data_IF_123400116777
#
_entry.id   IF_123400116777
#
_cell.length_a   1.000
_cell.length_b   1.000
_cell.length_c   1.000
_cell.angle_alpha   90.00
_cell.angle_beta   90.00
_cell.angle_gamma   90.00
#
_symmetry.space_group_name_H-M   'P 1'
#
loop_
_entity.id
_entity.type
_entity.pdbx_description
1 polymer ?
#
# COMPACT_ATOMS: atom_id res chain seq x y z
N UNK A 1 -20.91 -11.96 -33.40
CA UNK A 1 -19.26 -12.42 -33.56
C UNK A 1 -18.62 -11.00 -34.06
N UNK A 2 -18.31 -10.49 -32.73
CA UNK A 2 -17.64 -9.58 -32.07
C UNK A 2 -16.22 -9.00 -33.28
N UNK A 3 -16.66 -7.82 -34.21
CA UNK A 3 -15.42 -7.18 -35.63
C UNK A 3 -14.05 -6.88 -34.78
N UNK A 4 -13.64 -7.83 -33.85
CA UNK A 4 -12.14 -7.66 -32.87
C UNK A 4 -11.54 -8.54 -33.14
N UNK A 5 -11.78 -9.85 -34.57
CA UNK A 5 -10.64 -10.79 -34.84
C UNK A 5 -9.46 -10.84 -35.44
N UNK A 6 -9.06 -9.27 -35.88
CA UNK A 6 -7.52 -8.41 -36.60
C UNK A 6 -7.14 -8.09 -35.57
N UNK A 7 -5.64 -8.34 -35.44
CA UNK A 7 -4.48 -7.75 -34.51
C UNK A 7 -4.99 -6.14 -34.99
N UNK A 8 -5.03 -5.61 -33.53
CA UNK A 8 -4.62 -3.97 -33.26
C UNK A 8 -3.75 -3.62 -33.12
N UNK A 9 -3.20 -2.38 -33.71
CA UNK A 9 -2.13 -1.56 -33.47
C UNK A 9 -2.64 -0.88 -32.00
N UNK A 10 -2.07 -0.80 -30.94
CA UNK A 10 -2.07 -0.76 -29.76
C UNK A 10 -1.08 0.24 -28.75
N UNK A 11 -1.33 1.21 -28.59
CA UNK A 11 -0.70 2.32 -27.49
C UNK A 11 -0.69 2.18 -26.36
N UNK A 12 0.58 1.55 -25.43
CA UNK A 12 0.00 1.75 -23.87
C UNK A 12 1.02 2.28 -23.44
N UNK A 13 0.34 3.99 -22.88
CA UNK A 13 1.07 4.73 -22.17
C UNK A 13 1.32 4.72 -20.49
N UNK A 14 2.55 4.94 -20.42
CA UNK A 14 3.43 3.94 -18.53
C UNK A 14 3.29 2.72 -18.56
N UNK A 15 4.75 2.88 -18.25
CA UNK A 15 5.26 1.13 -17.64
C UNK A 15 4.85 0.79 -16.20
N UNK A 16 3.91 1.87 -15.25
CA UNK A 16 3.68 0.90 -14.70
C UNK A 16 3.37 -0.27 -14.36
N UNK A 17 3.02 -0.64 -13.30
CA UNK A 17 2.22 -2.33 -13.12
C UNK A 17 0.99 -2.44 -13.84
N UNK A 18 -0.12 -1.48 -14.05
CA UNK A 18 -1.14 -1.31 -14.70
C UNK A 18 -1.23 -1.16 -16.53
N UNK A 19 0.15 -0.32 -17.00
CA UNK A 19 0.36 -0.52 -18.15
C UNK A 19 1.04 -2.10 -18.64
N UNK A 20 2.35 -2.24 -17.64
CA UNK A 20 2.82 -3.76 -18.64
C UNK A 20 2.17 -4.44 -18.02
N UNK A 21 1.06 -4.56 -17.40
CA UNK A 21 -0.23 -6.07 -17.23
C UNK A 21 -1.07 -5.65 -18.30
N UNK A 22 -1.02 -4.70 -19.10
CA UNK A 22 -2.11 -4.26 -20.00
C UNK A 22 -1.56 -5.02 -21.24
N UNK A 23 -0.34 -4.38 -21.43
CA UNK A 23 0.45 -4.19 -22.39
C UNK A 23 1.24 -6.16 -22.66
N UNK A 24 1.20 -6.84 -21.44
CA UNK A 24 1.40 -8.10 -21.75
C UNK A 24 0.45 -9.01 -22.02
N UNK A 25 -0.83 -8.54 -21.49
CA UNK A 25 -2.60 -9.44 -22.22
C UNK A 25 -2.91 -9.22 -23.29
N UNK A 26 -2.84 -7.96 -23.40
CA UNK A 26 -3.27 -7.99 -24.90
C UNK A 26 -1.96 -7.58 -26.08
N UNK A 27 -0.52 -8.07 -25.97
CA UNK A 27 0.38 -8.56 -26.63
C UNK A 27 0.42 -9.94 -26.64
N UNK A 28 -0.57 -10.63 -26.19
CA UNK A 28 -0.57 -12.25 -26.79
C UNK A 28 -2.02 -11.87 -28.00
N UNK A 29 -2.19 -10.88 -28.54
CA UNK A 29 -3.51 -11.06 -29.86
C UNK A 29 -3.05 -9.98 -30.28
N UNK A 30 -2.62 -8.67 -30.19
CA UNK A 30 -2.04 -7.23 -30.28
C UNK A 30 -1.11 -7.08 -30.89
N UNK A 31 -0.45 -6.00 -31.64
CA UNK A 31 1.01 -5.57 -31.98
C UNK A 31 0.82 -4.11 -30.76
N UNK A 32 1.37 -4.11 -30.08
CA UNK A 32 1.61 -3.79 -28.51
C UNK A 32 2.47 -2.86 -28.80
N UNK A 33 2.58 -1.54 -28.56
CA UNK A 33 3.62 -0.24 -28.44
C UNK A 33 3.62 0.16 -26.87
N UNK A 34 4.76 0.33 -26.24
CA UNK A 34 4.69 0.46 -24.73
C UNK A 34 5.47 2.18 -24.51
N UNK A 35 5.05 3.07 -24.37
CA UNK A 35 5.72 4.31 -23.76
C UNK A 35 5.99 4.47 -22.79
N UNK A 36 6.97 4.87 -21.78
CA UNK A 36 7.39 5.45 -21.04
C UNK A 36 8.61 6.89 -21.38
N UNK A 37 7.71 7.51 -19.83
CA UNK A 37 8.56 8.92 -19.84
C UNK A 37 10.02 8.80 -19.38
N UNK A 38 10.19 7.70 -18.35
CA UNK A 38 11.43 7.89 -17.74
C UNK A 38 12.38 6.54 -18.42
N UNK A 39 13.65 6.65 -17.74
CA UNK A 39 14.25 5.94 -18.22
C UNK A 39 14.56 4.26 -17.71
N UNK A 40 13.09 4.30 -16.85
CA UNK A 40 13.49 2.83 -16.18
C UNK A 40 12.20 2.49 -16.34
N UNK A 41 11.43 1.10 -16.17
CA UNK A 41 10.07 0.66 -16.05
C UNK A 41 9.59 0.36 -14.70
N UNK A 42 8.34 -0.28 -14.44
CA UNK A 42 7.84 -0.36 -13.09
C UNK A 42 7.03 0.98 -12.51
N UNK A 43 7.50 2.08 -12.62
CA UNK A 43 6.42 3.53 -11.73
C UNK A 43 6.68 3.18 -10.30
N UNK A 44 5.78 3.13 -9.72
CA UNK A 44 5.96 2.91 -8.20
C UNK A 44 6.62 1.49 -7.58
N UNK A 45 6.43 0.49 -8.39
CA UNK A 45 6.86 -1.25 -8.12
C UNK A 45 8.76 -0.50 -8.80
N UNK A 46 9.73 -0.06 -7.96
CA UNK A 46 10.65 0.69 -8.58
C UNK A 46 11.80 0.20 -7.35
N UNK A 47 12.71 -0.96 -8.17
CA UNK A 47 14.29 -1.52 -6.50
C UNK A 47 15.51 -0.58 -7.43
N UNK A 48 15.90 -0.36 -6.09
CA UNK A 48 17.35 0.64 -6.41
C UNK A 48 18.17 -0.06 -5.53
N UNK A 49 19.25 0.07 -6.62
CA UNK A 49 20.74 -0.48 -5.62
C UNK A 49 21.46 0.61 -5.02
N UNK A 50 21.43 -0.03 -4.03
CA UNK A 50 22.40 0.83 -3.09
C UNK A 50 23.86 1.39 -3.94
N UNK A 51 23.84 2.29 -4.09
CA UNK A 51 25.39 3.01 -4.92
C UNK A 51 26.62 2.90 -3.96
N UNK A 52 27.01 3.12 -3.12
CA UNK A 52 28.24 3.27 -1.97
C UNK A 52 28.07 2.66 -0.77
N UNK A 53 29.05 2.94 0.45
CA UNK A 53 28.78 2.22 1.55
C UNK A 53 28.65 0.54 1.68
N UNK A 54 28.81 0.56 3.15
CA UNK A 54 28.57 -0.51 3.51
C UNK A 54 27.94 -2.06 2.94
N UNK A 55 26.50 -0.85 2.46
CA UNK A 55 25.54 -2.40 1.55
C UNK A 55 25.67 -1.46 0.39
N UNK A 56 26.85 -1.74 -0.28
CA UNK A 56 26.86 -1.35 -1.58
C UNK A 56 26.24 -2.47 -2.63
N UNK A 57 25.28 -2.23 -3.40
CA UNK A 57 25.23 -3.65 -4.69
C UNK A 57 23.43 -4.10 -4.16
N UNK A 58 23.69 -3.60 -2.61
CA UNK A 58 22.04 -3.99 -2.10
C UNK A 58 20.64 -3.54 -2.75
N UNK A 59 19.77 -4.56 -3.04
CA UNK A 59 18.78 -4.20 -3.79
C UNK A 59 17.65 -3.51 -3.06
N UNK A 60 17.32 -2.54 -2.89
CA UNK A 60 16.24 -1.88 -1.95
C UNK A 60 14.95 -1.87 -2.62
N UNK A 61 13.67 -1.67 -2.49
CA UNK A 61 12.51 -1.83 -3.11
C UNK A 61 11.53 -0.35 -2.73
N UNK A 62 11.48 0.30 -3.38
CA UNK A 62 11.02 1.81 -2.93
C UNK A 62 9.38 2.15 -3.71
N UNK A 63 8.64 2.60 -2.94
CA UNK A 63 7.39 3.14 -3.24
C UNK A 63 6.14 1.77 -2.80
N UNK A 64 6.01 0.69 -3.79
CA UNK A 64 5.14 -0.35 -3.74
C UNK A 64 6.06 -1.27 -3.13
N UNK A 65 6.34 -1.38 -1.82
CA UNK A 65 7.16 -2.73 -1.10
C UNK A 65 5.95 -3.82 -0.70
N UNK A 66 5.29 -3.90 -0.46
CA UNK A 66 4.54 -4.86 -0.03
C UNK A 66 2.97 -5.13 -0.22
N UNK A 67 2.56 -6.45 -0.71
CA UNK A 67 0.97 -6.06 -0.88
C UNK A 67 0.51 -7.79 0.04
N UNK A 68 -0.57 -7.46 0.01
CA UNK A 68 -1.86 -8.81 0.71
C UNK A 68 -2.88 -9.12 -0.35
N UNK A 69 -2.94 -10.31 -0.34
CA UNK A 69 -3.44 -11.46 -1.56
C UNK A 69 -5.34 -10.93 -1.55
N UNK A 70 -5.35 -10.23 -0.15
CA UNK A 70 -6.89 -10.08 0.42
C UNK A 70 -7.58 -8.95 -0.58
N UNK A 71 -6.21 -8.19 -0.25
CA UNK A 71 -6.82 -6.53 -1.27
C UNK A 71 -6.22 -6.69 -3.23
N UNK A 72 -5.32 -7.43 -3.51
CA UNK A 72 -4.48 -7.36 -4.50
C UNK A 72 -4.88 -8.37 -5.32
N UNK A 73 -5.96 -9.85 -5.29
CA UNK A 73 -5.98 -10.57 -5.87
C UNK A 73 -5.87 -10.89 -7.53
N UNK A 74 -6.32 -9.72 -8.34
CA UNK A 74 -5.73 -9.82 -9.86
C UNK A 74 -4.07 -9.56 -9.61
N UNK A 75 -3.54 -8.86 -9.44
CA UNK A 75 -2.36 -8.64 -8.85
C UNK A 75 -1.46 -10.05 -8.68
N UNK A 76 -1.44 -10.36 -7.60
CA UNK A 76 -1.72 -11.77 -7.21
C UNK A 76 -1.56 -12.85 -8.59
N UNK A 77 -2.71 -13.04 -9.63
CA UNK A 77 -2.59 -13.67 -10.51
C UNK A 77 -1.81 -13.49 -11.64
N UNK A 78 -1.42 -12.30 -11.88
CA UNK A 78 -0.20 -11.77 -12.42
C UNK A 78 0.77 -12.33 -12.19
N UNK A 79 1.23 -12.35 -10.87
CA UNK A 79 2.53 -12.55 -10.40
C UNK A 79 2.61 -14.16 -10.72
N UNK A 80 1.57 -14.96 -10.31
CA UNK A 80 1.86 -16.45 -10.18
C UNK A 80 1.53 -17.04 -12.04
N UNK A 81 0.85 -16.08 -12.89
CA UNK A 81 1.22 -16.10 -14.54
C UNK A 81 2.24 -16.03 -14.81
N UNK A 82 3.35 -15.61 -14.25
CA UNK A 82 4.82 -14.65 -14.64
C UNK A 82 5.66 -15.83 -13.87
N UNK A 83 4.99 -16.48 -13.05
CA UNK A 83 6.01 -17.11 -12.09
C UNK A 83 6.77 -16.55 -11.40
N UNK A 84 6.85 -15.49 -10.88
CA UNK A 84 7.17 -14.59 -9.46
C UNK A 84 7.04 -15.17 -8.27
N UNK A 85 7.92 -15.49 -7.51
CA UNK A 85 8.15 -16.05 -6.41
C UNK A 85 7.66 -14.85 -5.33
N UNK A 86 7.16 -14.76 -4.43
CA UNK A 86 6.64 -13.87 -3.76
C UNK A 86 6.74 -14.81 -1.77
N UNK A 87 7.42 -13.37 -1.26
CA UNK A 87 8.10 -13.49 0.31
C UNK A 87 7.25 -13.12 1.06
N UNK A 88 6.99 -13.85 2.41
CA UNK A 88 6.30 -13.45 3.26
C UNK A 88 6.88 -12.31 3.80
N UNK A 89 6.33 -11.22 4.41
CA UNK A 89 6.78 -10.06 4.87
C UNK A 89 5.78 -9.48 6.10
N UNK A 90 6.58 -8.89 7.27
CA UNK A 90 5.90 -8.12 7.92
C UNK A 90 5.75 -6.71 7.67
N UNK A 91 4.33 -6.49 7.65
CA UNK A 91 4.26 -4.94 7.66
C UNK A 91 3.88 -4.17 8.71
N UNK A 92 4.98 -3.79 9.48
CA UNK A 92 4.57 -2.90 10.86
C UNK A 92 4.29 -1.35 10.57
N UNK A 93 3.25 -0.85 11.60
CA UNK A 93 3.53 0.83 11.31
C UNK A 93 4.26 1.07 12.64
N UNK A 94 4.85 1.84 12.80
CA UNK A 94 5.45 2.96 14.12
C UNK A 94 5.18 4.69 13.34
N UNK A 95 4.91 5.33 15.00
CA UNK A 95 5.43 6.94 15.07
C UNK A 95 6.18 7.01 15.85
N UNK A 96 6.57 8.25 15.34
CA UNK A 96 7.83 8.69 16.41
C UNK A 96 7.62 10.28 16.23
N UNK A 97 7.68 11.09 17.48
CA UNK A 97 7.31 12.55 17.45
C UNK A 97 8.77 13.20 18.17
N UNK A 98 9.36 13.85 16.99
CA UNK A 98 10.78 13.97 17.91
C UNK A 98 10.46 15.11 18.75
N UNK A 99 9.69 16.21 18.94
CA UNK A 99 9.55 17.02 19.81
C UNK A 99 9.31 16.56 21.26
N UNK A 100 7.98 15.65 21.53
CA UNK A 100 7.83 15.23 22.44
C UNK A 100 8.25 13.96 23.05
N UNK A 101 9.15 13.68 21.97
CA UNK A 101 10.03 12.47 22.33
C UNK A 101 8.26 11.12 22.21
N UNK A 102 7.73 10.94 22.31
CA UNK A 102 6.52 10.77 21.96
C UNK A 102 6.37 9.15 20.87
N UNK A 103 6.48 8.26 20.97
CA UNK A 103 6.50 6.74 19.75
C UNK A 103 5.33 5.64 20.15
N UNK A 104 4.84 5.21 19.88
CA UNK A 104 4.02 3.70 19.58
C UNK A 104 4.45 3.32 18.08
N UNK A 105 4.25 1.47 18.48
CA UNK A 105 3.92 0.74 17.32
C UNK A 105 2.83 0.05 17.40
N UNK A 106 2.18 0.02 16.00
CA UNK A 106 0.71 -1.28 15.87
C UNK A 106 0.98 -2.37 15.79
N UNK A 107 2.13 -3.37 16.34
CA UNK A 107 2.16 -4.46 16.37
C UNK A 107 1.88 -5.48 16.71
N UNK A 108 1.75 -4.93 18.63
CA UNK A 108 1.21 -5.63 19.88
C UNK A 108 0.90 -4.54 20.77
N UNK A 109 -0.08 -4.89 21.61
CA UNK A 109 -0.43 -4.28 22.84
C UNK A 109 1.06 -3.92 23.66
N UNK A 110 2.15 -4.76 23.12
CA UNK A 110 3.46 -4.03 24.51
C UNK A 110 4.02 -3.06 23.56
N UNK A 111 4.32 -3.01 22.11
CA UNK A 111 4.30 -1.95 21.47
C UNK A 111 3.64 -0.73 21.29
N UNK A 112 2.16 -1.03 21.17
CA UNK A 112 1.24 0.20 21.84
C UNK A 112 1.81 1.16 23.23
N UNK A 113 2.86 0.23 24.07
CA UNK A 113 3.08 1.25 25.56
C UNK A 113 4.46 0.55 25.35
N UNK A 114 5.38 1.24 24.67
CA UNK A 114 6.65 1.16 24.81
C UNK A 114 7.61 1.50 26.42
N UNK A 115 6.77 1.90 27.21
CA UNK A 115 7.30 2.23 28.19
C UNK A 115 6.16 1.96 29.38
N UNK A 116 6.59 1.56 30.78
CA UNK A 116 5.51 1.90 31.18
C UNK A 116 5.36 3.51 31.81
N UNK A 117 5.37 4.07 32.36
CA UNK A 117 5.27 5.79 31.89
C UNK A 117 3.86 5.81 30.75
N UNK A 118 3.70 5.01 29.78
CA UNK A 118 2.66 5.41 29.21
C UNK A 118 1.30 5.09 29.79
N UNK A 119 1.25 3.68 30.80
CA UNK A 119 0.15 3.50 31.44
C UNK A 119 -0.50 4.48 32.32
N UNK A 120 0.81 5.39 32.74
CA UNK A 120 0.39 6.82 33.28
C UNK A 120 0.04 8.22 32.58
N UNK A 121 -0.25 8.03 31.45
CA UNK A 121 -0.02 9.29 30.15
C UNK A 121 -1.70 9.34 29.83
N UNK A 122 -2.68 10.14 30.14
CA UNK A 122 -3.91 9.67 29.86
C UNK A 122 -4.34 10.23 28.86
N UNK A 123 -3.70 11.34 27.62
CA UNK A 123 -3.48 11.21 26.55
C UNK A 123 -3.14 10.13 25.69
N UNK A 124 -2.51 9.67 26.27
CA UNK A 124 -1.96 7.92 25.72
C UNK A 124 -3.12 6.92 25.58
N UNK A 125 -3.70 6.90 26.92
CA UNK A 125 -5.32 5.88 26.98
C UNK A 125 -6.18 6.50 26.18
N UNK A 126 -6.10 7.92 26.18
CA UNK A 126 -7.82 8.25 25.07
C UNK A 126 -6.79 7.57 24.13
N UNK A 127 -6.12 7.93 23.38
CA UNK A 127 -5.66 7.67 21.99
C UNK A 127 -5.90 6.29 22.16
N UNK A 128 -5.63 5.13 22.45
CA UNK A 128 -5.25 3.64 22.16
C UNK A 128 -7.03 3.28 22.18
N UNK A 129 -7.65 3.81 22.96
CA UNK A 129 -8.77 3.69 23.26
C UNK A 129 -9.93 4.26 21.86
N UNK A 130 -9.28 5.61 21.78
CA UNK A 130 -9.76 5.79 20.06
C UNK A 130 -9.35 4.82 19.03
N UNK A 131 -8.32 4.29 19.31
CA UNK A 131 -7.67 3.94 18.26
C UNK A 131 -8.48 2.15 18.07
N UNK A 132 -9.22 1.80 18.88
CA UNK A 132 -9.92 0.60 19.13
C UNK A 132 -11.36 0.79 18.86
N UNK A 133 -11.83 1.96 19.09
CA UNK A 133 -13.08 2.47 18.97
C UNK A 133 -13.38 3.01 17.62
N UNK A 134 -12.48 3.14 16.72
CA UNK A 134 -12.22 3.52 15.42
C UNK A 134 -12.22 2.53 14.50
N UNK A 135 -11.17 1.14 15.08
CA UNK A 135 -11.33 -0.17 14.28
C UNK A 135 -12.51 -0.45 14.32
N UNK A 136 -13.46 -0.58 15.32
CA UNK A 136 -14.64 -1.05 15.47
C UNK A 136 -15.81 -0.55 14.83
N UNK A 137 -15.79 1.03 15.03
CA UNK A 137 -17.05 1.96 14.62
C UNK A 137 -17.20 2.06 13.06
N UNK A 138 -15.25 2.31 13.12
CA UNK A 138 -15.12 2.68 11.29
C UNK A 138 -15.82 1.89 10.37
N UNK A 139 -15.39 0.22 10.40
CA UNK A 139 -15.92 -0.43 9.94
C UNK A 139 -16.88 -0.86 9.57
N UNK A 140 -18.05 -0.52 10.95
CA UNK A 140 -19.90 -0.65 10.75
C UNK A 140 -20.34 0.49 10.16
N UNK A 141 -18.91 1.90 10.07
CA UNK A 141 -19.72 3.02 9.11
C UNK A 141 -19.19 2.93 8.00
N UNK A 142 -18.44 2.26 7.21
CA UNK A 142 -17.61 1.80 6.10
C UNK A 142 -19.07 0.39 5.44
N UNK A 143 -19.45 -0.06 5.77
CA UNK A 143 -20.05 -0.82 5.30
C UNK A 143 -21.93 -0.24 5.83
N UNK A 144 -22.23 0.49 5.97
CA UNK A 144 -23.53 1.01 6.31
C UNK A 144 -23.88 2.47 5.54
N UNK A 145 -22.68 2.65 4.70
CA UNK A 145 -22.18 3.99 3.56
C UNK A 145 -22.35 5.43 4.64
N UNK A 146 -22.41 5.67 5.46
CA UNK A 146 -22.64 6.49 6.62
C UNK A 146 -21.01 7.78 6.42
N UNK A 147 -19.99 6.96 5.77
CA UNK A 147 -19.15 7.50 5.05
C UNK A 147 -19.07 8.29 4.20
N UNK A 148 -20.07 8.47 3.34
CA UNK A 148 -20.16 8.58 1.90
C UNK A 148 -20.35 10.46 2.13
N UNK A 149 -19.40 10.98 1.48
CA UNK A 149 -19.24 12.42 1.07
C UNK A 149 -18.58 13.09 2.55
N UNK A 150 -18.15 12.57 3.54
CA UNK A 150 -17.42 12.66 4.77
C UNK A 150 -15.51 12.64 4.26
N UNK A 151 -14.92 13.94 5.14
CA UNK A 151 -13.45 13.81 4.66
C UNK A 151 -13.28 13.17 6.15
N UNK A 152 -12.37 12.58 6.52
CA UNK A 152 -11.70 11.49 7.26
C UNK A 152 -12.07 12.79 8.77
N UNK A 153 -11.24 13.82 8.93
CA UNK A 153 -11.61 14.96 9.88
C UNK A 153 -13.31 15.32 10.03
N UNK A 154 -13.82 15.39 9.16
CA UNK A 154 -15.49 16.02 9.48
C UNK A 154 -16.01 14.13 10.35
N UNK A 155 -15.57 12.88 10.05
CA UNK A 155 -15.33 11.77 10.82
C UNK A 155 -15.33 11.64 12.30
N UNK A 156 -14.03 11.84 12.32
CA UNK A 156 -13.46 11.87 13.40
C UNK A 156 -14.32 12.82 14.50
N UNK A 157 -14.08 14.20 13.75
CA UNK A 157 -14.88 15.18 14.83
C UNK A 157 -16.58 14.86 14.92
N UNK A 158 -16.79 14.16 14.03
CA UNK A 158 -18.32 13.85 14.64
C UNK A 158 -18.64 12.45 15.43
N UNK A 159 -17.39 12.04 15.17
CA UNK A 159 -17.40 10.17 16.40
C UNK A 159 -16.89 10.72 17.36
N UNK A 160 -16.41 11.74 17.73
CA UNK A 160 -15.63 12.28 19.15
C UNK A 160 -14.53 11.44 19.53
N UNK A 161 -13.69 11.15 18.17
CA UNK A 161 -12.03 11.00 18.07
C UNK A 161 -11.20 12.27 18.47
N UNK A 162 -10.62 11.92 19.79
CA UNK A 162 -9.42 12.81 19.61
C UNK A 162 -8.48 13.50 20.84
#
# INVERSE_FOLDING_TARGET
MSGYDKPLKIAVVGCGVAGLTAAWLLGRKHDVHLFEKNDYAGGHTRTLKVSSGADAGTSVDTGFIVMNHRNYPLFTKVLEQLGVAVEDSSMTFSFYDQQTDYSYSGNSLKTLFPSASYYFKPKHISFVWDLMRFARIGYRDLNSGYLEGKSLGTYCKKRRFG
#
